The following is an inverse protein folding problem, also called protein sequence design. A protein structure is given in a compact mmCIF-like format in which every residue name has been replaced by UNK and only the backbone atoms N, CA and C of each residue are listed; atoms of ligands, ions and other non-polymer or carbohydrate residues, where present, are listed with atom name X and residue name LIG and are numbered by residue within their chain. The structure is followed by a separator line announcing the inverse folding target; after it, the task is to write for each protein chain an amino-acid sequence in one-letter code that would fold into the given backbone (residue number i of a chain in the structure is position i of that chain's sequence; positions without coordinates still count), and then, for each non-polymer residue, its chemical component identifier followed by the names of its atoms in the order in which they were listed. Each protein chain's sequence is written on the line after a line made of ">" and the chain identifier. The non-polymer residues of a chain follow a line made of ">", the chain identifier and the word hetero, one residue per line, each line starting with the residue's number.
data_IF_437687438743
#
_entry.id   IF_437687438743
#
_cell.length_a   1.000
_cell.length_b   1.000
_cell.length_c   1.000
_cell.angle_alpha   90.00
_cell.angle_beta   90.00
_cell.angle_gamma   90.00
#
_symmetry.space_group_name_H-M   'P 1'
#
loop_
_entity.id
_entity.type
_entity.pdbx_description
1 polymer ?
#
# COMPACT_ATOMS: atom_id res chain seq x y z
N UNK A 1 9.67 -6.91 0.42
CA UNK A 1 10.43 -6.41 1.72
C UNK A 1 11.93 -7.13 1.88
N UNK A 2 12.53 -7.54 0.85
CA UNK A 2 13.66 -8.13 1.16
C UNK A 2 14.69 -6.89 1.25
N UNK A 3 14.57 -6.27 0.28
CA UNK A 3 15.57 -5.22 -0.38
C UNK A 3 14.85 -4.15 0.84
N UNK A 4 13.96 -3.51 1.14
CA UNK A 4 13.43 -2.58 2.52
C UNK A 4 14.70 -3.27 3.83
N UNK A 5 14.21 -4.39 3.93
CA UNK A 5 15.11 -5.05 4.90
C UNK A 5 16.64 -4.56 4.87
N UNK A 6 16.76 -5.25 3.18
CA UNK A 6 18.61 -5.59 3.11
C UNK A 6 19.31 -3.90 3.53
N UNK A 7 18.71 -2.69 3.06
CA UNK A 7 18.88 -1.24 2.76
C UNK A 7 18.86 -0.22 3.99
N UNK A 8 17.73 -0.67 4.80
CA UNK A 8 17.32 -0.02 6.03
C UNK A 8 16.60 1.65 5.43
N UNK A 9 16.22 2.57 6.01
CA UNK A 9 15.49 3.43 5.57
C UNK A 9 14.21 3.75 4.97
N UNK A 10 14.03 4.93 4.46
CA UNK A 10 13.51 4.60 3.21
C UNK A 10 13.81 4.65 1.75
N UNK A 11 13.36 3.52 0.95
CA UNK A 11 13.43 3.73 -0.16
C UNK A 11 12.79 3.71 -1.27
N UNK A 12 12.68 4.43 -2.51
CA UNK A 12 12.63 4.09 -4.13
C UNK A 12 12.98 3.16 -4.51
N UNK A 13 12.19 1.83 -4.80
CA UNK A 13 12.82 0.93 -5.34
C UNK A 13 11.96 0.89 -6.73
N UNK A 14 12.71 0.53 -7.68
CA UNK A 14 12.58 0.25 -9.53
C UNK A 14 12.73 -0.66 -9.75
N UNK A 15 11.79 -2.11 -9.87
CA UNK A 15 11.57 -2.84 -10.80
C UNK A 15 11.66 -3.37 -12.36
N UNK A 16 12.02 -2.23 -12.62
CA UNK A 16 11.16 -2.57 -14.50
C UNK A 16 12.76 -3.61 -14.78
N UNK A 17 13.63 -3.50 -13.89
CA UNK A 17 14.89 -4.59 -14.36
C UNK A 17 14.48 -5.47 -12.91
N UNK A 18 14.07 -6.53 -13.20
CA UNK A 18 13.84 -7.37 -11.49
C UNK A 18 15.59 -8.37 -11.43
N UNK A 19 16.19 -8.91 -12.27
CA UNK A 19 17.60 -8.90 -11.53
C UNK A 19 18.79 -7.58 -11.33
N UNK A 20 18.44 -6.37 -11.89
CA UNK A 20 18.77 -5.46 -11.12
C UNK A 20 17.94 -4.02 -11.32
N UNK A 21 17.12 -4.63 -9.50
CA UNK A 21 16.54 -3.24 -9.43
C UNK A 21 17.15 -1.62 -9.19
N UNK A 22 16.13 -0.75 -9.18
CA UNK A 22 17.33 0.61 -8.83
C UNK A 22 16.61 1.13 -7.85
N UNK A 23 17.85 1.46 -6.76
CA UNK A 23 17.59 1.75 -5.44
C UNK A 23 17.87 2.88 -5.14
N UNK A 24 16.84 4.37 -4.64
CA UNK A 24 17.27 5.48 -4.41
C UNK A 24 16.64 5.56 -2.33
N UNK A 25 17.79 5.70 -2.17
CA UNK A 25 17.96 5.96 -0.66
C UNK A 25 17.56 7.44 -0.11
N UNK A 26 16.87 7.51 1.15
CA UNK A 26 16.26 8.88 1.55
C UNK A 26 16.40 8.83 2.91
N UNK A 27 17.23 9.68 3.76
CA UNK A 27 16.95 9.26 5.11
C UNK A 27 16.08 10.54 5.41
N UNK A 28 15.01 10.22 6.09
CA UNK A 28 13.86 11.40 6.25
C UNK A 28 14.11 11.77 7.62
N UNK A 29 13.48 12.53 8.52
CA UNK A 29 13.06 12.58 9.52
C UNK A 29 11.30 12.79 9.05
N UNK A 30 10.34 12.31 9.60
CA UNK A 30 8.61 12.41 9.42
C UNK A 30 8.41 13.20 10.70
N UNK A 31 8.65 13.28 11.81
CA UNK A 31 8.45 14.12 13.27
C UNK A 31 7.26 15.48 12.42
N UNK A 32 6.42 16.04 13.26
CA UNK A 32 5.81 15.15 14.66
C UNK A 32 4.76 13.67 14.28
N UNK A 33 4.87 13.14 13.34
CA UNK A 33 4.23 12.14 13.08
C UNK A 33 5.32 10.50 13.60
N UNK A 34 4.46 10.04 14.17
CA UNK A 34 4.83 8.56 14.79
C UNK A 34 4.37 8.01 14.15
N UNK A 35 4.66 6.29 13.66
CA UNK A 35 4.58 5.45 12.76
C UNK A 35 3.63 4.11 13.61
N UNK A 36 2.37 3.79 13.33
CA UNK A 36 2.19 2.62 14.20
C UNK A 36 1.32 1.80 13.22
N UNK A 37 1.32 0.27 13.44
CA UNK A 37 1.40 -0.65 12.98
C UNK A 37 0.49 -1.52 14.14
N UNK A 38 -0.93 -1.71 13.34
CA UNK A 38 -1.69 -2.59 13.85
C UNK A 38 -1.53 -4.29 13.32
N UNK A 39 -1.80 -4.86 13.95
CA UNK A 39 -2.21 -6.26 13.32
C UNK A 39 -3.73 -6.49 13.80
N UNK A 40 -4.07 -6.69 12.80
CA UNK A 40 -5.82 -6.63 13.17
C UNK A 40 -6.44 -8.30 12.89
N UNK A 41 -5.68 -9.28 13.13
CA UNK A 41 -5.63 -10.85 13.15
C UNK A 41 -5.88 -11.11 11.60
N UNK A 42 -6.61 -12.14 11.84
CA UNK A 42 -7.02 -12.89 10.46
C UNK A 42 -5.93 -14.34 10.21
N UNK A 43 -6.83 -15.14 9.19
CA UNK A 43 -6.32 -16.09 9.01
C UNK A 43 -5.54 -16.48 7.21
N UNK A 44 -4.22 -16.08 7.10
CA UNK A 44 -3.10 -16.47 6.35
C UNK A 44 -3.37 -17.48 5.48
N UNK A 45 -4.11 -18.67 6.00
CA UNK A 45 -4.05 -20.12 5.54
C UNK A 45 -4.05 -20.73 3.90
N UNK A 46 -5.25 -19.39 3.51
CA UNK A 46 -6.32 -19.45 1.82
C UNK A 46 -5.89 -18.24 1.38
N UNK A 47 -5.01 -17.54 1.63
CA UNK A 47 -4.94 -16.25 0.83
C UNK A 47 -3.94 -16.27 -0.60
N UNK A 48 -3.48 -17.34 -0.70
CA UNK A 48 -2.33 -17.57 -2.25
C UNK A 48 -3.14 -17.41 -3.36
N UNK A 49 -4.74 -17.92 -3.31
CA UNK A 49 -5.41 -17.80 -4.93
C UNK A 49 -5.73 -16.10 -5.15
N UNK A 50 -5.90 -15.65 -3.76
CA UNK A 50 -6.28 -14.15 -3.98
C UNK A 50 -5.04 -13.52 -4.03
N UNK A 51 -3.70 -13.40 -3.41
CA UNK A 51 -2.68 -12.91 -4.21
C UNK A 51 -2.04 -13.38 -5.66
N UNK A 52 -2.66 -14.41 -6.35
CA UNK A 52 -1.90 -14.65 -7.41
C UNK A 52 -3.49 -14.36 -8.67
N UNK A 53 -4.51 -13.73 -7.81
CA UNK A 53 -4.87 -13.20 -9.02
C UNK A 53 -4.67 -11.32 -9.25
N UNK A 54 -4.10 -11.18 -8.31
CA UNK A 54 -3.77 -9.63 -8.80
C UNK A 54 -2.78 -9.93 -9.95
N UNK A 55 -1.64 -10.25 -9.49
CA UNK A 55 -0.77 -10.06 -10.83
C UNK A 55 -1.48 -11.02 -12.48
N UNK A 56 -2.36 -12.12 -12.61
CA UNK A 56 -3.20 -12.37 -13.21
C UNK A 56 -4.13 -11.82 -14.07
N UNK A 57 -4.56 -10.74 -13.07
CA UNK A 57 -5.75 -10.34 -13.59
C UNK A 57 -5.00 -8.65 -14.41
N UNK A 58 -4.20 -8.55 -13.79
CA UNK A 58 -2.98 -6.95 -14.56
C UNK A 58 -2.17 -7.47 -15.51
N UNK A 59 -1.92 -8.86 -15.53
CA UNK A 59 -1.52 -9.24 -16.86
C UNK A 59 -2.52 -10.13 -18.04
N UNK A 60 -3.66 -10.02 -17.62
CA UNK A 60 -5.30 -9.97 -18.88
C UNK A 60 -5.31 -8.95 -19.28
N UNK A 61 -5.19 -7.85 -18.60
CA UNK A 61 -5.40 -6.48 -19.25
C UNK A 61 -4.45 -6.11 -20.30
N UNK A 62 -3.00 -6.70 -19.65
CA UNK A 62 -1.86 -6.40 -20.49
C UNK A 62 -1.28 -7.30 -21.53
N UNK A 63 -2.30 -8.09 -21.73
CA UNK A 63 -2.43 -9.26 -22.98
C UNK A 63 -3.40 -8.42 -23.84
N UNK A 64 -3.90 -8.12 -23.75
CA UNK A 64 -5.06 -7.54 -24.89
C UNK A 64 -4.57 -6.42 -25.74
N UNK A 65 -3.23 -5.81 -25.32
CA UNK A 65 -2.26 -5.28 -25.80
C UNK A 65 -0.81 -5.65 -26.00
N UNK A 66 -1.48 -7.33 -26.55
CA UNK A 66 -0.03 -8.34 -26.70
C UNK A 66 1.44 -7.35 -26.20
N UNK A 67 0.71 -7.11 -24.67
CA UNK A 67 2.40 -6.89 -24.00
C UNK A 67 1.97 -8.03 -22.91
N UNK A 68 3.51 -8.25 -21.76
CA UNK A 68 3.58 -9.12 -21.19
C UNK A 68 3.42 -8.32 -19.23
N UNK A 69 2.94 -7.36 -19.92
CA UNK A 69 3.32 -6.53 -17.96
C UNK A 69 2.17 -5.38 -18.33
N UNK A 70 1.41 -4.70 -17.85
CA UNK A 70 1.19 -3.05 -17.93
C UNK A 70 2.21 -2.22 -17.85
N UNK A 71 3.17 -2.11 -17.23
CA UNK A 71 4.70 -1.23 -17.17
C UNK A 71 4.43 -1.26 -18.78
N UNK A 72 4.49 -1.98 -19.97
CA UNK A 72 4.65 -1.76 -21.60
C UNK A 72 3.25 -1.43 -22.04
N UNK A 73 2.35 -0.85 -21.40
CA UNK A 73 1.21 -0.40 -22.43
C UNK A 73 1.42 0.98 -21.42
N UNK A 74 1.19 1.96 -22.49
CA UNK A 74 0.74 3.33 -22.09
C UNK A 74 -0.41 3.87 -21.36
N UNK A 75 -0.55 4.64 -20.50
CA UNK A 75 -1.76 4.79 -19.57
C UNK A 75 -3.04 5.33 -20.78
N UNK A 76 -2.21 6.19 -21.56
CA UNK A 76 -3.39 6.89 -22.76
C UNK A 76 -4.05 5.75 -23.11
N UNK A 77 -3.22 5.02 -24.24
CA UNK A 77 -3.59 3.32 -24.72
C UNK A 77 -4.62 2.80 -23.63
N UNK A 78 -4.56 2.56 -22.81
CA UNK A 78 -5.22 1.69 -21.91
C UNK A 78 -6.74 2.46 -21.71
N UNK A 79 -6.67 3.74 -21.30
CA UNK A 79 -7.86 4.76 -20.87
C UNK A 79 -8.63 4.60 -22.38
N UNK A 80 -8.30 4.61 -23.80
CA UNK A 80 -8.96 4.45 -24.83
C UNK A 80 -9.36 3.46 -25.34
N UNK A 81 -8.84 2.44 -24.68
CA UNK A 81 -9.15 1.02 -24.96
C UNK A 81 -10.07 0.54 -23.95
N UNK A 82 -10.95 1.28 -23.24
CA UNK A 82 -11.75 1.03 -21.88
C UNK A 82 -13.15 0.33 -22.58
N UNK A 83 -13.82 1.07 -23.71
CA UNK A 83 -14.88 0.28 -24.20
C UNK A 83 -14.83 -1.33 -24.49
N UNK A 84 -13.82 -1.28 -25.31
CA UNK A 84 -13.40 -3.11 -25.97
C UNK A 84 -13.08 -3.87 -25.25
N UNK A 85 -12.03 -3.11 -23.81
CA UNK A 85 -11.29 -3.80 -23.37
C UNK A 85 -12.21 -4.37 -22.16
N UNK A 86 -13.37 -3.34 -21.53
CA UNK A 86 -14.59 -4.21 -20.82
C UNK A 86 -15.15 -5.41 -21.51
N UNK A 87 -14.74 -5.50 -22.91
CA UNK A 87 -16.25 -7.15 -23.42
C UNK A 87 -15.12 -8.02 -23.38
N UNK A 88 -14.08 -7.67 -22.99
CA UNK A 88 -12.98 -9.28 -22.83
C UNK A 88 -12.32 -9.71 -21.80
N UNK A 89 -12.49 -8.23 -20.46
CA UNK A 89 -11.37 -8.80 -19.30
C UNK A 89 -12.34 -8.23 -18.28
N UNK A 90 -12.44 -8.97 -17.12
CA UNK A 90 -13.23 -8.62 -16.16
C UNK A 90 -13.46 -6.91 -15.55
N UNK A 91 -14.48 -6.48 -15.01
CA UNK A 91 -14.33 -5.19 -14.39
C UNK A 91 -13.10 -5.14 -13.48
N UNK A 92 -12.92 -5.78 -12.30
CA UNK A 92 -11.86 -6.20 -11.54
C UNK A 92 -10.87 -5.90 -12.23
N UNK A 93 -10.42 -6.60 -13.00
CA UNK A 93 -9.17 -6.86 -13.73
C UNK A 93 -8.68 -5.37 -14.55
N UNK A 94 -9.80 -4.61 -14.76
CA UNK A 94 -9.72 -3.09 -15.16
C UNK A 94 -9.57 -2.10 -14.10
N UNK A 95 -10.04 -2.27 -12.80
CA UNK A 95 -9.66 -1.56 -11.78
C UNK A 95 -8.17 -1.75 -11.10
N UNK A 96 -7.68 -2.86 -10.98
CA UNK A 96 -6.72 -3.22 -10.77
C UNK A 96 -5.49 -2.32 -11.71
N UNK A 97 -5.65 -2.57 -12.92
CA UNK A 97 -4.74 -1.90 -13.77
C UNK A 97 -5.16 -0.27 -13.63
N UNK A 98 -6.17 0.21 -13.22
CA UNK A 98 -6.22 1.63 -12.85
C UNK A 98 -5.72 1.67 -11.70
N UNK A 99 -5.56 1.41 -10.75
CA UNK A 99 -4.74 1.11 -9.69
C UNK A 99 -3.31 1.06 -10.03
N UNK A 100 -2.70 0.67 -10.54
CA UNK A 100 -1.41 0.02 -11.11
C UNK A 100 -0.75 1.31 -11.78
N UNK A 101 -1.57 1.82 -12.91
CA UNK A 101 -0.92 3.49 -13.15
C UNK A 101 -1.26 4.51 -12.17
N UNK A 102 -1.91 5.02 -11.63
CA UNK A 102 -2.03 6.05 -10.29
C UNK A 102 -1.34 5.57 -9.71
N UNK A 103 -1.04 4.14 -8.80
CA UNK A 103 0.06 4.23 -7.91
C UNK A 103 1.10 4.45 -8.37
N UNK A 104 1.89 4.06 -9.31
CA UNK A 104 3.30 4.02 -10.23
C UNK A 104 3.32 5.84 -10.19
N UNK A 105 2.34 6.83 -10.43
CA UNK A 105 2.53 7.89 -10.50
C UNK A 105 2.43 8.50 -9.03
N UNK A 106 1.87 7.59 -7.78
CA UNK A 106 1.67 8.61 -6.65
C UNK A 106 3.16 8.44 -5.89
N UNK A 107 3.29 6.83 -6.23
CA UNK A 107 4.95 6.69 -5.65
C UNK A 107 6.22 7.78 -5.83
N UNK A 108 6.10 7.80 -6.92
CA UNK A 108 7.04 8.94 -7.50
C UNK A 108 6.83 10.32 -7.16
N UNK A 109 5.50 10.46 -6.83
CA UNK A 109 5.11 12.04 -6.25
C UNK A 109 5.52 11.69 -4.39
N UNK A 110 5.16 11.18 -4.01
CA UNK A 110 5.46 11.09 -2.73
C UNK A 110 6.57 10.77 -2.67
N UNK A 111 7.57 10.45 -3.07
CA UNK A 111 8.80 10.33 -2.80
C UNK A 111 9.66 11.74 -2.63
N UNK A 112 9.08 12.48 -3.83
CA UNK A 112 9.37 13.56 -4.54
C UNK A 112 9.15 14.92 -3.23
N UNK A 113 7.85 14.38 -2.88
CA UNK A 113 7.33 15.14 -1.32
C UNK A 113 7.94 15.01 -0.24
N UNK A 114 8.58 13.63 -0.04
CA UNK A 114 9.82 13.14 1.54
C UNK A 114 10.74 14.07 1.13
N UNK A 115 11.61 13.98 -0.36
CA UNK A 115 12.82 14.48 -0.23
C UNK A 115 12.79 15.61 -0.49
N UNK A 116 11.59 16.73 -0.50
CA UNK A 116 11.52 17.87 -0.21
C UNK A 116 11.26 18.63 1.17
N UNK A 117 11.08 17.66 2.09
CA UNK A 117 10.46 17.85 3.69
C UNK A 117 8.71 18.54 3.37
N UNK A 118 8.33 17.70 2.42
CA UNK A 118 6.51 18.21 2.40
C UNK A 118 5.97 16.73 2.75
N UNK A 119 6.37 16.85 4.01
CA UNK A 119 5.38 15.32 4.94
C UNK A 119 4.04 15.35 4.77
N UNK A 120 3.18 16.30 4.89
CA UNK A 120 1.86 16.57 4.73
C UNK A 120 1.34 16.46 3.11
N UNK A 121 1.64 16.78 2.10
CA UNK A 121 1.88 16.29 0.85
C UNK A 121 1.95 14.43 0.90
N UNK A 122 2.79 14.17 1.67
CA UNK A 122 3.15 12.79 1.46
C UNK A 122 2.23 11.89 2.12
N UNK A 123 1.22 12.29 3.28
CA UNK A 123 0.45 11.60 3.73
C UNK A 123 -1.10 11.75 3.29
N UNK A 124 -1.39 12.91 2.80
CA UNK A 124 -1.87 13.04 1.32
C UNK A 124 -1.90 11.72 0.66
N UNK A 125 -0.53 11.43 -0.18
CA UNK A 125 -0.63 10.46 -1.05
C UNK A 125 -0.51 8.41 -0.83
N UNK A 126 -0.31 8.84 0.90
CA UNK A 126 -0.51 7.59 1.72
C UNK A 126 -2.01 7.44 1.74
N UNK A 127 -2.89 7.97 2.14
CA UNK A 127 -4.60 8.36 2.21
C UNK A 127 -4.98 8.15 1.08
N UNK A 128 -4.38 8.45 -0.19
CA UNK A 128 -5.19 8.42 -1.56
C UNK A 128 -4.44 6.98 -1.97
N UNK A 129 -3.13 6.49 -1.45
CA UNK A 129 -3.09 4.54 -1.94
C UNK A 129 -3.71 3.77 -0.95
N UNK A 130 -4.36 4.65 0.15
CA UNK A 130 -4.63 3.30 1.27
C UNK A 130 -6.71 3.42 0.49
N UNK A 131 -6.42 4.01 -0.35
CA UNK A 131 -7.87 4.58 -0.77
C UNK A 131 -8.25 3.47 -2.42
N UNK A 132 -7.36 3.83 -3.22
CA UNK A 132 -6.92 2.70 -4.07
C UNK A 132 -6.60 1.48 -3.93
N UNK A 133 -5.88 1.10 -2.80
CA UNK A 133 -6.06 0.14 -2.55
C UNK A 133 -7.40 -0.98 -1.86
N UNK A 134 -8.57 0.08 -1.59
CA UNK A 134 -9.77 -0.64 -1.11
C UNK A 134 -10.89 -0.64 -1.95
N UNK A 135 -10.93 0.39 -3.07
CA UNK A 135 -11.82 0.53 -4.13
C UNK A 135 -10.89 0.31 -5.46
N UNK A 136 -9.75 -0.03 -5.71
CA UNK A 136 -9.18 -0.36 -7.49
C UNK A 136 -8.84 -1.62 -6.95
N UNK A 137 -8.03 -2.00 -6.34
CA UNK A 137 -7.05 -2.98 -5.78
C UNK A 137 -7.61 -4.24 -5.63
N UNK A 138 -8.31 -3.78 -4.18
CA UNK A 138 -9.69 -4.63 -3.73
C UNK A 138 -8.94 -5.68 -2.81
N UNK A 139 -7.67 -5.17 -2.00
CA UNK A 139 -7.30 -6.26 -1.51
C UNK A 139 -7.28 -5.63 -0.18
N UNK A 140 -8.33 -5.36 0.72
CA UNK A 140 -8.43 -4.91 1.99
C UNK A 140 -9.45 -6.06 2.62
N UNK A 141 -9.88 -6.81 1.71
CA UNK A 141 -10.89 -8.12 2.49
C UNK A 141 -10.91 -9.04 1.49
N UNK A 142 -10.80 -10.27 1.95
CA UNK A 142 -11.01 -11.14 1.44
C UNK A 142 -12.36 -11.25 0.55
N UNK A 143 -12.71 -11.63 -0.51
CA UNK A 143 -14.14 -11.51 -1.77
C UNK A 143 -15.69 -12.64 -0.71
N UNK A 144 -16.46 -11.71 -0.64
CA UNK A 144 -17.09 -12.59 0.03
C UNK A 144 -17.02 -13.02 1.58
N UNK A 145 -16.39 -12.75 2.39
CA UNK A 145 -15.96 -12.21 3.25
C UNK A 145 -17.02 -11.67 4.30
N UNK A 146 -17.62 -11.76 5.46
CA UNK A 146 -18.01 -11.38 6.45
C UNK A 146 -16.99 -10.74 7.58
N UNK A 147 -16.09 -11.07 7.13
CA UNK A 147 -14.82 -10.63 8.15
C UNK A 147 -13.89 -9.56 7.74
N UNK A 148 -14.04 -8.77 7.93
CA UNK A 148 -13.06 -7.69 7.32
C UNK A 148 -11.94 -6.99 8.42
N UNK A 149 -11.45 -7.46 8.94
CA UNK A 149 -10.41 -6.62 9.57
C UNK A 149 -9.61 -5.47 9.62
N UNK A 150 -9.02 -5.47 8.62
CA UNK A 150 -8.57 -4.50 7.96
C UNK A 150 -9.54 -3.47 7.26
N UNK A 151 -10.43 -3.30 6.70
CA UNK A 151 -11.57 -2.22 6.90
C UNK A 151 -12.32 -1.96 8.10
N UNK A 152 -12.66 -2.49 9.09
CA UNK A 152 -12.77 -2.33 10.35
C UNK A 152 -11.32 -1.25 10.94
N UNK A 153 -10.38 -1.76 10.76
CA UNK A 153 -9.21 -1.32 11.48
C UNK A 153 -8.68 0.01 10.64
N UNK A 154 -8.72 0.59 9.48
CA UNK A 154 -8.97 1.67 8.68
C UNK A 154 -10.09 2.20 8.96
N UNK A 155 -11.32 1.80 9.03
CA UNK A 155 -12.44 2.85 9.21
C UNK A 155 -12.45 3.66 10.26
N UNK A 156 -11.44 2.60 11.65
CA UNK A 156 -11.67 3.21 13.32
C UNK A 156 -10.47 4.49 13.51
N UNK A 157 -9.28 3.89 11.96
CA UNK A 157 -7.93 4.95 12.27
C UNK A 157 -8.36 6.23 11.55
N UNK A 158 -9.49 5.84 10.16
CA UNK A 158 -9.93 7.61 9.73
C UNK A 158 -10.81 8.16 10.87
N UNK A 159 -11.58 7.83 12.05
CA UNK A 159 -12.54 8.34 12.72
C UNK A 159 -11.14 9.15 13.63
N UNK A 160 -10.30 8.23 14.18
CA UNK A 160 -9.16 8.49 14.95
C UNK A 160 -8.21 9.76 14.73
N UNK A 161 -8.09 9.35 13.62
CA UNK A 161 -6.81 10.20 13.08
C UNK A 161 -7.03 11.66 12.59
N UNK A 162 -6.80 12.79 13.01
CA UNK A 162 -7.49 13.96 12.18
C UNK A 162 -6.30 14.87 11.51
N UNK A 163 -5.08 14.58 11.89
CA UNK A 163 -3.58 15.09 11.23
C UNK A 163 -3.08 13.85 10.90
N UNK A 164 -2.55 13.13 9.73
CA UNK A 164 -1.84 11.77 9.67
C UNK A 164 -2.54 10.98 8.24
N UNK A 165 -1.98 9.83 8.49
CA UNK A 165 -2.61 9.02 7.07
C UNK A 165 -2.64 7.53 7.69
N UNK A 166 -3.12 6.92 7.11
CA UNK A 166 -3.62 4.98 6.99
C UNK A 166 -3.84 4.24 5.77
N UNK A 167 -3.64 3.44 5.68
CA UNK A 167 -3.00 2.77 4.80
C UNK A 167 -3.16 1.50 5.09
N UNK A 168 -3.48 -0.02 4.04
CA UNK A 168 -3.06 -1.44 4.30
C UNK A 168 -1.28 -1.17 4.49
N UNK A 169 -1.53 -2.16 5.12
CA UNK A 169 0.58 -2.76 4.71
C UNK A 169 0.75 -3.97 4.75
N UNK A 170 1.41 -3.82 3.24
CA UNK A 170 1.78 -5.18 2.67
C UNK A 170 0.83 -5.68 1.63
N UNK A 171 0.74 -6.97 1.73
CA UNK A 171 -0.48 -7.82 0.32
C UNK A 171 -1.28 -7.59 0.53
N UNK A 172 -2.21 -7.45 1.50
CA UNK A 172 -3.52 -7.02 2.35
C UNK A 172 -4.19 -8.53 2.35
N UNK A 173 -5.45 -8.41 1.83
CA UNK A 173 -6.83 -9.08 2.76
C UNK A 173 -6.86 -9.67 4.02
N UNK A 174 -5.73 -9.98 4.95
CA UNK A 174 -5.38 -9.80 6.28
C UNK A 174 -4.19 -9.32 6.67
N UNK A 175 -4.03 -9.64 7.98
CA UNK A 175 -2.51 -9.06 8.49
C UNK A 175 -3.01 -7.44 8.88
N UNK A 176 -2.16 -6.34 8.45
CA UNK A 176 -1.76 -5.25 9.13
C UNK A 176 -2.08 -4.16 8.61
N UNK A 177 -2.69 -2.97 9.26
CA UNK A 177 -2.28 -1.52 8.67
C UNK A 177 -1.06 -1.29 9.16
N UNK A 178 -0.78 0.28 8.35
CA UNK A 178 0.29 1.19 8.68
C UNK A 178 -0.29 2.54 9.05
N UNK A 179 -0.44 3.21 9.95
CA UNK A 179 -0.45 4.16 10.42
C UNK A 179 0.59 5.26 10.31
N UNK A 180 0.47 6.98 10.30
CA UNK A 180 1.21 8.14 10.69
C UNK A 180 0.02 9.15 11.58
N UNK A 181 0.79 8.59 12.56
CA UNK A 181 0.14 10.00 13.54
C UNK A 181 0.56 10.80 14.23
N UNK A 182 0.22 12.01 14.24
CA UNK A 182 0.35 13.36 15.01
C UNK A 182 0.66 13.00 16.31
N UNK A 183 2.14 13.69 16.76
CA UNK A 183 1.93 13.36 18.08
C UNK A 183 0.73 13.44 19.34
N UNK A 184 0.03 14.65 19.67
CA UNK A 184 -0.77 14.98 19.69
C UNK A 184 -1.63 14.02 20.05
N UNK A 185 -1.96 13.10 18.95
CA UNK A 185 -3.23 11.83 18.67
C UNK A 185 -2.85 10.81 19.12
N UNK A 186 -1.48 10.88 19.68
CA UNK A 186 -0.93 9.65 19.61
C UNK A 186 -0.96 8.41 20.70
N UNK A 187 -1.22 8.99 21.86
CA UNK A 187 -1.47 8.35 23.20
C UNK A 187 -2.72 7.82 22.88
N UNK A 188 -3.89 8.17 22.56
CA UNK A 188 -5.49 8.52 22.44
C UNK A 188 -5.83 7.35 21.14
N UNK A 189 -4.56 7.09 19.90
CA UNK A 189 -5.07 6.21 18.86
C UNK A 189 -4.47 5.11 19.43
N UNK A 190 -3.27 4.74 19.88
CA UNK A 190 -2.84 3.72 20.29
C UNK A 190 -3.68 3.07 21.48
N UNK A 191 -4.28 3.92 22.30
CA UNK A 191 -5.39 3.57 23.41
C UNK A 191 -6.63 2.87 22.83
N UNK A 192 -6.72 3.52 21.81
CA UNK A 192 -8.56 3.18 21.46
C UNK A 192 -8.52 2.06 20.38
N UNK A 193 -7.29 1.98 19.30
CA UNK A 193 -6.85 0.46 18.39
C UNK A 193 -6.88 -0.30 19.65
N UNK A 194 -5.56 -0.18 20.36
CA UNK A 194 -5.96 -1.40 21.51
C UNK A 194 -7.05 -2.13 21.87
N UNK A 195 -7.96 -1.45 22.56
CA UNK A 195 -9.53 -1.34 23.22
C UNK A 195 -9.89 -2.49 21.95
N UNK A 196 -9.83 -2.42 20.71
CA UNK A 196 -10.40 -2.66 19.49
C UNK A 196 -9.72 -4.25 19.18
N UNK A 197 -8.32 -3.82 18.96
CA UNK A 197 -7.62 -5.30 18.12
C UNK A 197 -6.68 -5.97 19.20
N UNK A 198 -6.66 -4.78 20.57
CA UNK A 198 -5.50 -5.68 21.59
C UNK A 198 -4.41 -5.06 21.71
N UNK A 199 -4.18 -5.09 22.84
CA UNK A 199 -3.05 -3.77 23.15
C UNK A 199 -1.40 -4.02 22.38
N UNK A 200 -1.24 -5.73 22.56
CA UNK A 200 -0.27 -6.52 22.23
C UNK A 200 -0.30 -6.35 20.54
N UNK A 201 -1.31 -6.03 20.10
CA UNK A 201 -1.26 -5.72 18.17
C UNK A 201 -0.91 -4.46 17.94
N UNK A 202 -1.23 -3.09 18.82
CA UNK A 202 -0.48 -2.19 18.27
C UNK A 202 0.76 -1.70 18.63
N UNK A 203 1.48 -1.54 17.52
CA UNK A 203 2.59 -1.44 17.87
C UNK A 203 3.23 0.26 17.12
N UNK A 204 4.11 0.91 17.86
CA UNK A 204 4.92 2.26 17.27
C UNK A 204 6.28 1.89 17.36
N UNK A 205 6.70 1.84 15.80
CA UNK A 205 7.63 1.55 15.79
C UNK A 205 8.66 2.72 14.67
N UNK A 206 9.99 2.67 15.09
CA UNK A 206 10.63 4.03 13.54
C UNK A 206 11.73 2.87 13.04
N UNK A 207 11.46 4.38 12.12
CA UNK A 207 12.52 3.67 10.79
C UNK A 207 13.97 3.86 11.27
N UNK A 208 14.39 2.06 10.86
CA UNK A 208 15.91 2.08 11.33
C UNK A 208 16.63 2.35 10.02
N UNK A 209 17.35 3.62 9.95
CA UNK A 209 18.80 3.66 8.76
C UNK A 209 19.34 2.57 8.33
N UNK A 210 19.43 1.98 9.22
CA UNK A 210 20.72 0.78 8.82
C UNK A 210 19.78 -0.23 8.66
N UNK A 211 20.46 -0.59 7.20
CA UNK A 211 19.90 -1.81 6.49
C UNK A 211 20.52 -3.77 7.44
N UNK A 212 20.88 -4.73 6.91
CA UNK A 212 21.22 -5.48 7.26
C UNK A 212 22.32 -5.29 7.35
N UNK A 213 23.35 -5.83 8.41
CA UNK A 213 24.58 -6.01 8.84
C UNK A 213 24.96 -7.28 9.22
N UNK A 214 26.14 -7.67 8.53
CA UNK A 214 27.02 -8.55 8.89
C UNK A 214 27.65 -8.41 10.22
N UNK A 215 26.91 -9.39 10.97
CA UNK A 215 28.00 -9.67 12.25
C UNK A 215 29.20 -9.93 12.66
#
# INVERSE_FOLDING_TARGET
>A
DQCGVAFGGVNLINFKNLNKPVIEHLSINIEPYHIVITNTGGDHSNLTSHYAAIPEEMKSVAKYFHKKVLAKVKKEEFYAALPELRKVVSDRAILRAIHFYDENERVKKGFRNLKNGKIKKFLEMVNESGNSSMEYLQNTCVPGSLTQNINLALALSKHLIHDGACRIHGGGFEGTILAFVHEDELEYYVEEMGEVFGKENVHQISIRNDGSKHL
#
